data_IF_477259372716
#
_entry.id   IF_477259372716
#
_cell.length_a   1.000
_cell.length_b   1.000
_cell.length_c   1.000
_cell.angle_alpha   90.00
_cell.angle_beta   90.00
_cell.angle_gamma   90.00
#
_symmetry.space_group_name_H-M   'P 1'
#
loop_
_entity.id
_entity.type
_entity.pdbx_description
1 polymer ?
#
# COMPACT_ATOMS: atom_id res chain seq x y z
N UNK A 1 -0.20 1.05 -10.13
CA UNK A 1 0.48 0.62 -8.68
C UNK A 1 1.35 1.59 -8.14
N UNK A 2 1.02 2.61 -7.40
CA UNK A 2 2.42 3.83 -6.61
C UNK A 2 2.10 2.89 -5.21
N UNK A 3 3.50 2.36 -4.68
CA UNK A 3 3.32 1.51 -3.51
C UNK A 3 4.43 2.96 -2.59
N UNK A 4 3.83 3.01 -1.23
CA UNK A 4 4.30 3.80 -0.11
C UNK A 4 5.48 2.93 0.61
N UNK A 5 6.35 3.50 1.34
CA UNK A 5 7.01 3.39 1.89
C UNK A 5 7.50 3.55 3.09
N UNK A 6 6.02 2.75 3.92
CA UNK A 6 5.29 3.34 5.13
C UNK A 6 6.67 3.81 6.34
N UNK A 7 7.46 2.81 6.51
CA UNK A 7 8.91 3.09 7.78
C UNK A 7 9.26 4.19 7.04
N UNK A 8 9.41 4.63 6.29
CA UNK A 8 10.05 6.13 5.62
C UNK A 8 9.04 7.28 6.03
N UNK A 9 8.33 6.91 5.92
CA UNK A 9 6.89 8.10 5.99
C UNK A 9 7.10 8.17 7.73
N UNK A 10 6.76 7.72 8.39
CA UNK A 10 6.33 7.51 9.95
C UNK A 10 7.57 7.94 10.31
N UNK A 11 9.02 7.78 10.11
CA UNK A 11 10.28 8.16 10.57
C UNK A 11 9.94 9.72 9.98
N UNK A 12 10.02 10.47 8.65
CA UNK A 12 10.29 11.45 8.73
C UNK A 12 8.69 12.22 9.55
N UNK A 13 7.92 11.64 10.16
CA UNK A 13 6.45 12.24 10.45
C UNK A 13 5.77 13.06 9.41
N UNK A 14 6.06 12.73 8.45
CA UNK A 14 5.24 13.10 7.14
C UNK A 14 3.48 12.62 7.54
N UNK A 15 2.63 13.38 6.52
CA UNK A 15 1.09 13.93 6.39
C UNK A 15 0.50 12.92 5.31
N UNK A 16 0.30 11.84 5.77
CA UNK A 16 0.30 10.44 5.43
C UNK A 16 -1.41 10.90 4.07
N UNK A 17 -1.90 11.79 4.53
CA UNK A 17 -3.07 12.15 3.36
C UNK A 17 -2.23 12.91 2.44
N UNK A 18 -1.47 13.74 2.85
CA UNK A 18 -0.79 15.09 1.74
C UNK A 18 -0.29 14.00 0.96
N UNK A 19 0.81 12.58 1.56
CA UNK A 19 1.59 11.75 0.10
C UNK A 19 0.35 10.97 -0.53
N UNK A 20 -0.42 10.53 -0.58
CA UNK A 20 -1.56 10.22 -0.65
C UNK A 20 -2.26 10.48 -1.69
N UNK A 21 -2.06 11.77 -1.04
CA UNK A 21 -3.30 12.87 -2.12
C UNK A 21 -2.19 13.43 -3.39
N UNK A 22 -0.93 13.25 -3.42
CA UNK A 22 0.30 13.21 -4.57
C UNK A 22 0.21 12.48 -5.07
N UNK A 23 -0.01 10.89 -4.48
CA UNK A 23 0.14 9.89 -5.38
C UNK A 23 -1.48 10.09 -6.21
N UNK A 24 -2.42 10.17 -5.99
CA UNK A 24 -3.95 10.39 -6.97
C UNK A 24 -3.33 11.42 -7.79
N UNK A 25 -2.87 12.40 -7.68
CA UNK A 25 -2.40 13.22 -8.85
C UNK A 25 -1.90 12.68 -10.10
N UNK A 26 -0.36 12.18 -9.44
CA UNK A 26 0.50 11.09 -10.47
C UNK A 26 -0.10 10.44 -11.07
N UNK A 27 -1.35 9.60 -10.38
CA UNK A 27 -1.87 8.44 -11.06
C UNK A 27 -3.09 8.67 -11.83
N UNK A 28 -3.74 9.83 -11.62
CA UNK A 28 -4.40 10.33 -12.06
C UNK A 28 -3.75 10.93 -13.99
N UNK A 29 -2.47 11.31 -13.65
CA UNK A 29 -2.25 12.02 -14.78
C UNK A 29 -1.69 10.77 -16.23
N UNK A 30 -1.20 10.18 -15.25
CA UNK A 30 -0.95 8.38 -15.82
C UNK A 30 -1.99 7.71 -15.92
N UNK A 31 -3.21 7.59 -15.84
CA UNK A 31 -4.84 7.58 -16.61
C UNK A 31 -4.93 8.39 -17.89
N UNK A 32 -4.54 9.48 -17.96
CA UNK A 32 -5.03 10.72 -18.67
C UNK A 32 -3.86 10.20 -19.90
N UNK A 33 -2.53 9.88 -19.57
CA UNK A 33 -1.57 8.99 -20.82
C UNK A 33 -2.43 8.27 -21.63
N UNK A 34 -2.72 6.86 -20.49
CA UNK A 34 -3.61 5.82 -21.33
C UNK A 34 -4.52 6.44 -22.14
N UNK A 35 -4.92 6.99 -21.73
CA UNK A 35 -6.28 7.90 -22.45
C UNK A 35 -6.02 7.98 -23.75
N UNK A 36 -5.00 8.93 -24.10
CA UNK A 36 -4.57 9.37 -24.91
C UNK A 36 -3.79 8.58 -26.04
N UNK A 37 -3.05 7.31 -25.07
CA UNK A 37 -2.50 6.43 -26.29
C UNK A 37 -3.57 5.16 -26.63
N UNK A 38 -4.40 5.01 -25.92
CA UNK A 38 -5.43 4.37 -26.02
C UNK A 38 -6.03 4.88 -27.69
N UNK A 39 -6.00 6.60 -27.34
CA UNK A 39 -6.86 7.17 -28.30
C UNK A 39 -6.00 7.72 -29.87
N UNK A 40 -4.53 7.15 -29.64
CA UNK A 40 -4.14 7.21 -30.58
C UNK A 40 -3.66 5.93 -31.48
N UNK A 41 -4.65 4.83 -30.87
CA UNK A 41 -4.22 3.19 -31.02
C UNK A 41 -2.96 2.65 -30.93
N UNK A 42 -2.14 3.03 -29.65
CA UNK A 42 -1.01 2.42 -29.56
C UNK A 42 -1.23 1.29 -28.76
N UNK A 43 -2.58 0.82 -28.16
CA UNK A 43 -2.38 -0.05 -26.74
C UNK A 43 -3.57 -1.50 -27.31
N UNK A 44 -3.19 -1.79 -28.19
CA UNK A 44 -3.82 -3.10 -29.14
C UNK A 44 -4.28 -3.75 -28.30
N UNK A 45 -4.38 -4.39 -27.17
CA UNK A 45 -5.07 -4.92 -25.87
C UNK A 45 -6.65 -4.42 -25.59
N UNK A 46 -6.40 -3.08 -25.44
CA UNK A 46 -7.82 -2.21 -25.14
C UNK A 46 -8.61 -2.26 -26.67
N UNK A 47 -7.69 -2.06 -26.99
CA UNK A 47 -8.42 -1.50 -28.29
C UNK A 47 -9.26 -2.76 -29.16
N UNK A 48 -8.70 -4.25 -28.85
CA UNK A 48 -9.07 -5.19 -28.93
C UNK A 48 -10.06 -5.41 -27.97
N UNK A 49 -10.63 -4.85 -27.05
CA UNK A 49 -11.77 -5.21 -25.78
C UNK A 49 -11.65 -5.85 -24.71
N UNK A 50 -9.94 -6.34 -25.00
CA UNK A 50 -10.00 -7.05 -23.65
C UNK A 50 -9.88 -6.82 -22.31
N UNK A 51 -9.55 -5.53 -21.99
CA UNK A 51 -9.57 -4.69 -21.28
C UNK A 51 -10.32 -3.40 -21.32
N UNK A 52 -11.03 -2.66 -20.64
CA UNK A 52 -11.44 -1.63 -20.71
C UNK A 52 -10.79 -0.58 -19.00
N UNK A 53 -10.40 0.96 -19.71
CA UNK A 53 -10.20 1.99 -18.88
C UNK A 53 -10.82 2.07 -17.37
N UNK A 54 -12.19 1.81 -17.87
CA UNK A 54 -13.16 2.27 -16.58
C UNK A 54 -13.30 1.46 -15.75
N UNK A 55 -12.86 0.43 -16.12
CA UNK A 55 -12.55 -1.17 -14.91
C UNK A 55 -11.57 -0.86 -14.06
N UNK A 56 -10.66 -0.32 -14.88
CA UNK A 56 -9.60 -0.49 -14.05
C UNK A 56 -9.14 0.46 -12.73
N UNK A 57 -8.54 -0.33 -11.65
CA UNK A 57 -8.57 0.66 -10.44
C UNK A 57 -6.76 1.35 -10.41
N UNK A 58 -6.63 2.51 -10.08
CA UNK A 58 -5.38 2.96 -9.70
C UNK A 58 -5.11 2.71 -8.57
N UNK A 59 -4.03 2.11 -7.86
CA UNK A 59 -4.05 1.09 -7.07
C UNK A 59 -2.26 1.66 -6.22
N UNK A 60 -2.65 2.39 -4.87
CA UNK A 60 -1.64 2.45 -3.62
C UNK A 60 -1.48 1.03 -3.60
N UNK A 61 -0.05 0.61 -3.55
CA UNK A 61 0.42 -0.62 -2.65
C UNK A 61 1.02 0.24 -1.34
N UNK A 62 0.79 -1.01 -0.33
CA UNK A 62 1.55 -0.76 0.60
C UNK A 62 2.65 -1.71 1.24
N UNK A 63 4.24 -0.70 1.55
CA UNK A 63 5.21 -1.35 2.05
C UNK A 63 5.41 -1.15 2.70
N UNK A 64 5.88 -2.18 4.02
CA UNK A 64 7.45 -1.87 4.97
C UNK A 64 5.72 -1.19 6.70
N UNK A 65 4.49 -1.61 6.50
CA UNK A 65 3.51 -1.35 7.49
C UNK A 65 4.29 -1.47 8.93
N UNK A 66 4.84 -3.24 9.00
CA UNK A 66 5.30 -3.82 9.96
C UNK A 66 6.81 -3.05 11.03
N UNK A 67 7.59 -2.66 9.78
CA UNK A 67 8.65 -1.87 10.43
C UNK A 67 8.73 -1.08 10.30
N UNK A 68 7.55 0.30 9.78
CA UNK A 68 7.04 1.13 10.60
C UNK A 68 6.88 1.55 11.87
N UNK A 69 5.52 0.36 12.55
CA UNK A 69 5.54 0.52 13.50
C UNK A 69 6.69 -0.41 14.76
N UNK A 70 7.52 -1.21 14.39
CA UNK A 70 8.75 -0.92 14.74
C UNK A 70 9.95 -0.06 14.95
N UNK A 71 9.49 0.87 13.81
CA UNK A 71 10.44 2.25 14.10
C UNK A 71 10.09 3.56 15.25
N UNK A 72 8.36 2.68 15.35
CA UNK A 72 7.61 3.48 16.36
C UNK A 72 7.64 3.23 17.74
N UNK A 73 8.10 2.00 18.14
CA UNK A 73 8.41 1.24 19.14
C UNK A 73 7.40 0.17 19.48
N UNK A 74 6.39 -0.34 18.32
CA UNK A 74 5.13 -0.97 18.73
C UNK A 74 5.39 -2.61 18.39
N UNK A 75 5.18 -3.56 19.40
CA UNK A 75 5.76 -4.75 18.59
C UNK A 75 4.72 -4.82 17.98
N UNK A 76 4.90 -5.54 16.72
CA UNK A 76 4.22 -6.34 15.40
C UNK A 76 3.75 -7.82 15.98
N UNK A 77 2.05 -7.74 15.60
CA UNK A 77 1.51 -8.88 16.62
C UNK A 77 0.21 -8.74 16.60
N UNK A 78 -0.52 -9.51 16.88
CA UNK A 78 -2.26 -9.44 16.95
C UNK A 78 -2.17 -8.86 18.79
N UNK A 79 -1.91 -7.38 18.83
CA UNK A 79 -2.50 -6.80 19.99
C UNK A 79 -2.60 -5.75 19.67
N UNK A 80 -3.96 -4.88 20.63
CA UNK A 80 -4.62 -3.97 20.43
C UNK A 80 -3.75 -2.45 19.65
N UNK A 81 -2.30 -2.46 20.06
CA UNK A 81 -1.28 -1.28 20.05
C UNK A 81 -0.88 -1.36 18.15
N UNK A 82 -0.92 -2.50 17.97
CA UNK A 82 -0.45 -2.66 16.75
C UNK A 82 -1.64 -2.95 15.44
N UNK A 83 -2.83 -3.49 16.02
CA UNK A 83 -3.88 -3.38 15.10
C UNK A 83 -4.24 -1.61 14.99
N UNK A 84 -4.61 -0.86 16.55
CA UNK A 84 -4.44 0.27 15.93
C UNK A 84 -3.79 1.20 15.04
N UNK A 85 -2.71 0.76 15.21
CA UNK A 85 -1.45 1.14 14.29
C UNK A 85 -1.78 1.34 13.18
N UNK A 86 -1.91 -0.34 12.85
CA UNK A 86 -2.54 0.06 11.13
C UNK A 86 -3.64 0.39 10.66
N UNK A 87 -4.55 0.22 11.72
CA UNK A 87 -6.23 0.48 11.50
C UNK A 87 -6.32 1.78 10.75
N UNK A 88 -5.19 2.90 11.51
CA UNK A 88 -5.58 4.45 11.95
C UNK A 88 -4.68 4.84 10.24
N UNK A 89 -3.89 4.04 9.79
CA UNK A 89 -3.15 4.17 8.60
C UNK A 89 -4.02 3.83 7.46
N UNK A 90 -4.37 2.60 7.33
CA UNK A 90 -5.53 1.97 6.26
C UNK A 90 -6.58 3.24 6.16
N UNK A 91 -7.06 3.61 7.30
CA UNK A 91 -8.65 4.37 7.40
C UNK A 91 -8.46 5.79 6.50
N UNK A 92 -7.10 6.50 6.64
CA UNK A 92 -6.84 7.50 6.39
C UNK A 92 -6.33 7.50 4.46
N UNK A 93 -6.07 6.32 4.07
CA UNK A 93 -5.74 6.09 2.97
C UNK A 93 -6.76 5.58 2.25
N UNK A 94 -7.74 4.87 2.62
CA UNK A 94 -9.68 4.68 2.29
C UNK A 94 -10.21 5.41 2.69
N UNK A 95 -10.27 6.64 2.88
CA UNK A 95 -11.07 7.95 3.47
C UNK A 95 -10.55 8.65 2.27
N UNK A 96 -9.04 9.19 1.51
CA UNK A 96 -8.42 9.34 0.61
C UNK A 96 -9.05 9.08 -0.73
N UNK A 97 -8.61 7.75 -0.50
CA UNK A 97 -9.22 7.07 -2.04
C UNK A 97 -10.95 7.00 -2.53
N UNK A 98 -11.48 7.24 -1.59
CA UNK A 98 -12.93 7.39 -1.67
C UNK A 98 -13.56 8.78 -2.02
N UNK A 99 -12.98 9.99 -1.48
CA UNK A 99 -12.60 11.26 -1.54
C UNK A 99 -12.16 12.09 -3.37
N UNK A 100 -10.77 10.99 -3.83
CA UNK A 100 -10.43 11.20 -4.81
C UNK A 100 -11.31 10.43 -6.07
N UNK A 101 -11.44 9.02 -5.61
CA UNK A 101 -12.41 8.34 -6.74
C UNK A 101 -13.91 9.32 -7.08
N UNK A 102 -14.21 10.06 -6.18
CA UNK A 102 -15.32 11.18 -6.76
C UNK A 102 -14.86 12.23 -7.04
N UNK A 103 -13.91 12.91 -7.04
CA UNK A 103 -13.39 13.65 -7.39
C UNK A 103 -12.92 13.80 -8.68
N UNK A 104 -11.82 12.51 -9.41
CA UNK A 104 -11.18 12.53 -10.52
C UNK A 104 -12.24 11.77 -11.54
N UNK A 105 -13.34 11.06 -10.84
CA UNK A 105 -14.13 10.25 -11.83
C UNK A 105 -13.60 8.71 -11.84
N UNK A 106 -12.23 8.30 -11.85
CA UNK A 106 -11.87 6.85 -11.68
C UNK A 106 -11.70 6.16 -10.49
N UNK A 107 -11.34 4.69 -10.12
CA UNK A 107 -11.13 4.18 -9.10
C UNK A 107 -9.97 4.29 -8.79
N UNK A 108 -10.17 4.65 -7.65
CA UNK A 108 -8.56 4.18 -6.61
C UNK A 108 -9.16 3.04 -6.02
N UNK A 109 -8.03 2.18 -4.97
CA UNK A 109 -7.89 1.04 -4.21
C UNK A 109 -6.48 1.45 -3.82
N UNK A 110 -6.31 0.44 -2.45
CA UNK A 110 -5.20 0.09 -1.80
C UNK A 110 -5.21 -1.47 -1.91
N UNK A 111 -3.58 -1.85 -1.94
CA UNK A 111 -3.43 -3.56 -1.94
C UNK A 111 -2.25 -3.05 -0.86
N UNK A 112 -1.90 -4.82 -0.25
CA UNK A 112 -1.21 -5.18 0.17
C UNK A 112 -0.90 -6.78 -0.21
N UNK A 113 -0.39 -6.67 -1.13
CA UNK A 113 0.76 -7.64 -2.19
C UNK A 113 1.88 -8.01 -2.24
N UNK A 114 2.36 -9.03 -2.10
CA UNK A 114 3.89 -9.38 -2.28
C UNK A 114 4.58 -8.39 -2.91
N UNK A 115 5.30 -7.65 -2.90
CA UNK A 115 6.51 -6.62 -3.40
C UNK A 115 7.52 -7.10 -3.18
N UNK A 116 8.68 -8.10 -3.09
CA UNK A 116 9.76 -8.45 -2.28
C UNK A 116 11.21 -7.77 -3.37
N UNK A 117 11.18 -7.66 -4.19
CA UNK A 117 11.88 -7.14 -4.85
C UNK A 117 12.17 -5.31 -4.39
N UNK A 118 10.71 -4.73 -4.14
CA UNK A 118 10.41 -3.30 -3.43
C UNK A 118 10.72 -3.82 -2.12
N UNK A 119 10.54 -4.46 -1.19
CA UNK A 119 10.97 -4.54 0.17
C UNK A 119 12.14 -4.56 0.20
N UNK A 120 12.89 -5.31 -0.75
CA UNK A 120 14.50 -5.07 -0.51
C UNK A 120 15.17 -3.62 -1.01
N UNK A 121 14.77 -3.42 -2.02
CA UNK A 121 15.14 -1.72 -2.24
C UNK A 121 14.61 -0.78 -1.08
N UNK A 122 13.59 -0.66 -0.87
CA UNK A 122 13.65 0.21 0.54
C UNK A 122 14.01 0.10 1.63
N UNK A 123 14.19 -1.13 1.79
CA UNK A 123 15.07 -1.30 2.86
C UNK A 123 16.91 -0.58 2.77
N UNK A 124 16.94 -1.38 1.60
CA UNK A 124 18.87 -0.70 1.32
C UNK A 124 18.83 0.89 0.97
N UNK A 125 17.69 1.59 0.59
CA UNK A 125 17.72 2.98 0.66
C UNK A 125 17.34 3.46 2.02
N UNK A 126 16.48 2.96 2.77
CA UNK A 126 16.43 4.03 3.70
C UNK A 126 17.50 3.14 4.85
N UNK A 127 17.95 2.30 4.69
CA UNK A 127 19.45 2.10 5.70
C UNK A 127 20.55 3.18 4.95
N UNK A 128 20.49 3.16 3.73
CA UNK A 128 21.53 4.12 3.11
C UNK A 128 21.28 5.63 3.63
N UNK A 129 20.17 6.31 3.78
CA UNK A 129 19.67 7.44 3.89
C UNK A 129 19.60 7.66 5.13
N UNK A 130 20.08 6.56 6.51
CA UNK A 130 20.03 6.55 7.60
C UNK A 130 18.75 6.48 8.43
N UNK A 131 18.08 5.97 8.09
CA UNK A 131 16.71 5.20 9.22
C UNK A 131 17.35 4.57 9.66
N UNK A 132 15.90 3.58 10.39
CA UNK A 132 15.83 2.91 11.12
C UNK A 132 15.04 1.83 10.08
N UNK A 133 15.92 0.22 9.92
CA UNK A 133 15.71 -0.68 9.53
C UNK A 133 16.19 -1.74 10.02
N UNK A 134 14.84 -2.54 10.22
CA UNK A 134 14.80 -3.75 11.03
C UNK A 134 14.96 -5.03 10.36
N UNK A 135 14.85 -5.22 9.17
CA UNK A 135 15.36 -5.93 8.30
C UNK A 135 15.61 -5.74 7.03
N UNK A 136 16.26 -6.93 6.29
CA UNK A 136 16.64 -6.43 4.79
C UNK A 136 15.52 -6.48 3.34
N UNK A 137 14.33 -7.08 4.04
CA UNK A 137 13.77 -7.06 3.03
C UNK A 137 11.70 -6.56 3.58
N UNK A 138 11.80 -5.54 3.36
CA UNK A 138 10.37 -4.97 3.94
C UNK A 138 9.53 -5.91 3.89
N UNK A 139 8.30 -5.87 4.93
CA UNK A 139 7.01 -7.11 4.47
C UNK A 139 5.73 -6.20 3.74
N UNK A 140 5.47 -6.96 3.00
CA UNK A 140 4.16 -6.87 2.21
C UNK A 140 2.66 -7.46 2.64
N UNK A 141 3.13 -7.42 3.84
CA UNK A 141 1.70 -8.42 4.78
C UNK A 141 1.10 -7.50 5.93
N UNK A 142 0.88 -7.64 6.84
CA UNK A 142 0.44 -7.12 8.06
C UNK A 142 0.89 -7.60 8.95
N UNK A 143 1.77 -8.70 9.01
CA UNK A 143 2.87 -9.14 10.05
C UNK A 143 4.67 -9.79 9.35
N UNK A 144 5.77 -9.95 10.21
CA UNK A 144 6.70 -10.58 9.59
C UNK A 144 6.19 -11.66 9.74
N UNK A 145 6.79 -12.37 7.97
CA UNK A 145 6.61 -13.41 7.33
C UNK A 145 7.32 -14.34 8.38
N UNK A 146 8.47 -13.91 8.08
CA UNK A 146 9.87 -15.10 9.00
C UNK A 146 9.30 -14.95 10.59
N UNK A 147 8.80 -14.24 10.99
CA UNK A 147 8.47 -14.16 12.60
C UNK A 147 7.68 -15.38 13.02
N UNK A 148 8.42 -16.71 14.02
CA UNK A 148 8.00 -17.62 14.46
C UNK A 148 7.35 -17.13 15.79
N UNK A 149 7.15 -16.36 16.49
CA UNK A 149 6.89 -15.74 17.57
C UNK A 149 5.03 -15.98 17.13
N UNK A 150 4.71 -15.14 16.09
CA UNK A 150 3.08 -15.02 15.22
C UNK A 150 2.69 -16.50 15.08
N UNK A 151 1.99 -16.92 16.26
CA UNK A 151 1.27 -18.10 15.34
C UNK A 151 0.60 -18.06 14.38
N UNK A 152 -0.25 -19.03 13.19
CA UNK A 152 -1.15 -19.20 12.27
C UNK A 152 -2.43 -18.45 12.80
N UNK A 153 -2.67 -18.69 13.72
CA UNK A 153 -4.09 -18.00 13.77
C UNK A 153 -3.95 -16.49 14.31
N UNK A 154 -2.61 -16.32 15.01
CA UNK A 154 -2.84 -14.48 14.81
C UNK A 154 -2.52 -13.88 13.56
N UNK A 155 -1.94 -14.96 12.95
CA UNK A 155 -2.18 -14.30 11.10
C UNK A 155 -3.26 -14.37 10.67
N UNK A 156 -4.01 -14.91 10.79
CA UNK A 156 -5.73 -15.17 10.52
C UNK A 156 -6.45 -13.61 11.20
N UNK A 157 -6.14 -13.82 12.38
CA UNK A 157 -6.85 -12.32 12.91
C UNK A 157 -6.25 -10.66 12.48
N UNK A 158 -5.20 -10.83 12.21
CA UNK A 158 -5.13 -9.81 11.69
C UNK A 158 -5.07 -9.52 10.28
N UNK A 159 -5.18 -10.92 9.90
CA UNK A 159 -5.78 -10.53 8.16
C UNK A 159 -7.08 -10.73 8.75
N UNK A 160 -7.95 -10.71 9.75
CA UNK A 160 -9.74 -10.62 9.88
C UNK A 160 -9.86 -9.15 9.54
N UNK A 161 -11.30 -9.15 9.76
CA UNK A 161 -12.15 -8.13 9.32
C UNK A 161 -11.62 -6.76 10.32
N UNK A 162 -10.85 -6.58 11.08
CA UNK A 162 -10.57 -5.55 11.86
C UNK A 162 -9.60 -4.53 10.62
N UNK A 163 -8.77 -4.73 9.83
CA UNK A 163 -7.67 -4.70 9.13
C UNK A 163 -8.40 -4.81 7.59
N UNK A 164 -8.52 -5.77 7.39
CA UNK A 164 -9.00 -6.42 6.12
C UNK A 164 -10.05 -5.08 5.47
N UNK A 165 -11.15 -4.77 6.20
CA UNK A 165 -12.32 -3.56 5.88
C UNK A 165 -12.16 -2.51 5.35
N UNK A 166 -10.49 -2.12 5.34
CA UNK A 166 -9.59 -1.17 5.14
C UNK A 166 -9.34 -0.85 4.32
N UNK A 167 -8.79 -2.05 3.58
CA UNK A 167 -8.61 -2.85 1.93
C UNK A 167 -9.49 -3.04 1.15
N UNK A 168 -9.86 -2.01 0.04
CA UNK A 168 -10.64 -2.25 -0.97
C UNK A 168 -10.31 -2.91 -2.49
N UNK A 169 -8.70 -3.12 -2.11
CA UNK A 169 -8.57 -4.11 -2.99
C UNK A 169 -8.32 -5.09 -2.88
N UNK A 170 -7.27 -5.51 -1.68
CA UNK A 170 -6.76 -6.73 -1.59
C UNK A 170 -5.75 -6.78 -1.20
N UNK A 171 -5.76 -8.41 -0.21
CA UNK A 171 -4.36 -8.54 0.42
C UNK A 171 -4.03 -10.37 0.38
N UNK A 172 -2.69 -9.93 1.02
CA UNK A 172 -2.00 -11.58 0.62
C UNK A 172 -2.04 -12.21 2.15
N UNK A 173 -2.30 -13.43 2.18
CA UNK A 173 -2.23 -14.27 3.49
C UNK A 173 -0.85 -15.77 3.19
N UNK A 174 0.08 -14.98 3.61
CA UNK A 174 1.45 -16.22 3.47
C UNK A 174 1.45 -17.21 5.13
#
# INVERSE_FOLDING_TARGET
VMTLNMNRLEQDGRDLAAEVAKIHKYQFAYRRLMEEYQAAHMLPVYDAGFITLDKQFLTIGINGMAEAAEACGITVGYNDDYVRFVQDRLKIIFEANQAASRHYGVKFNTEFVPAENLGVKNARWDRADGYKVSRDCYNSYFYVVEDEEINALDKFMLHGCELVDWLDGGSALH
#
